data_IF_333721508406
#
_entry.id   IF_333721508406
#
_cell.length_a   1.000
_cell.length_b   1.000
_cell.length_c   1.000
_cell.angle_alpha   90.00
_cell.angle_beta   90.00
_cell.angle_gamma   90.00
#
_symmetry.space_group_name_H-M   'P 1'
#
loop_
_entity.id
_entity.type
_entity.pdbx_description
1 polymer ?
#
# COMPACT_ATOMS: atom_id res chain seq x y z
N UNK A 1 -19.70 -4.30 19.77
CA UNK A 1 -18.77 -5.38 19.54
C UNK A 1 -18.79 -5.50 17.78
N UNK A 2 -17.69 -4.61 17.27
CA UNK A 2 -17.60 -4.91 15.37
C UNK A 2 -17.10 -6.49 15.54
N UNK A 3 -17.45 -7.20 14.31
CA UNK A 3 -16.97 -8.54 14.18
C UNK A 3 -16.21 -8.42 12.98
N UNK A 4 -15.51 -9.57 13.80
CA UNK A 4 -14.21 -9.79 12.39
C UNK A 4 -14.26 -9.90 11.19
N UNK A 5 -13.93 -10.12 9.92
CA UNK A 5 -14.86 -10.14 8.91
C UNK A 5 -14.49 -11.27 8.48
N UNK A 6 -14.19 -12.23 9.20
CA UNK A 6 -14.11 -13.78 8.87
C UNK A 6 -15.37 -14.67 8.42
N UNK A 7 -15.02 -15.14 7.65
CA UNK A 7 -16.27 -16.20 6.50
C UNK A 7 -16.78 -15.00 5.84
N UNK A 8 -17.17 -14.05 5.89
CA UNK A 8 -17.83 -12.95 5.26
C UNK A 8 -18.02 -13.40 3.56
N UNK A 9 -16.69 -13.70 3.05
CA UNK A 9 -16.56 -14.22 1.05
C UNK A 9 -16.65 -15.75 1.38
N UNK A 10 -16.67 -16.41 2.84
CA UNK A 10 -16.54 -18.06 2.23
C UNK A 10 -15.47 -18.37 3.51
N UNK A 11 -15.00 -19.60 3.52
CA UNK A 11 -14.36 -19.80 4.54
C UNK A 11 -12.68 -19.78 4.36
N UNK A 12 -12.79 -20.22 2.51
CA UNK A 12 -11.57 -20.53 2.09
C UNK A 12 -11.12 -19.36 1.29
N UNK A 13 -12.02 -17.51 1.51
CA UNK A 13 -11.63 -16.26 1.31
C UNK A 13 -10.48 -16.21 1.46
N UNK A 14 -9.44 -15.85 0.46
CA UNK A 14 -8.03 -15.30 1.14
C UNK A 14 -8.16 -14.32 0.25
N UNK A 15 -8.99 -13.29 -0.55
CA UNK A 15 -9.01 -11.87 -0.88
C UNK A 15 -9.40 -10.61 0.22
N UNK A 16 -10.12 -11.44 1.29
CA UNK A 16 -10.57 -10.01 1.64
C UNK A 16 -11.38 -9.31 1.10
N UNK A 17 -11.01 -8.15 2.17
CA UNK A 17 -11.83 -6.92 1.69
C UNK A 17 -12.16 -6.68 0.32
N UNK A 18 -11.02 -6.80 -0.73
CA UNK A 18 -10.87 -6.53 -2.02
C UNK A 18 -12.17 -7.31 -2.83
N UNK A 19 -12.75 -8.15 -2.04
CA UNK A 19 -13.91 -9.24 -2.80
C UNK A 19 -15.10 -8.26 -2.90
N UNK A 20 -15.12 -6.71 -2.12
CA UNK A 20 -16.41 -5.64 -2.52
C UNK A 20 -15.60 -4.96 -3.90
N UNK A 21 -14.79 -5.24 -4.36
CA UNK A 21 -14.80 -4.49 -5.40
C UNK A 21 -14.96 -5.55 -6.84
N UNK A 22 -16.47 -5.50 -7.33
CA UNK A 22 -17.24 -6.30 -8.25
C UNK A 22 -17.39 -5.68 -9.44
N UNK A 23 -17.85 -6.14 -10.41
CA UNK A 23 -17.93 -5.96 -11.87
C UNK A 23 -18.34 -4.46 -12.17
N UNK A 24 -19.51 -3.76 -11.06
CA UNK A 24 -20.32 -3.11 -10.82
C UNK A 24 -19.40 -1.66 -10.34
N UNK A 25 -18.52 -1.92 -8.85
CA UNK A 25 -17.76 -1.07 -8.78
C UNK A 25 -16.82 -0.62 -9.24
N UNK A 26 -16.11 -1.64 -10.42
CA UNK A 26 -15.41 -1.08 -11.72
C UNK A 26 -15.56 0.18 -12.28
N UNK A 27 -17.15 -0.32 -12.91
CA UNK A 27 -17.93 0.44 -13.80
C UNK A 27 -17.78 1.10 -13.10
N UNK A 28 -18.59 1.58 -12.26
CA UNK A 28 -18.88 3.40 -11.52
C UNK A 28 -17.83 3.84 -11.14
N UNK A 29 -16.26 3.07 -11.10
CA UNK A 29 -14.85 4.48 -10.49
C UNK A 29 -14.60 4.15 -12.15
N UNK A 30 -14.96 3.93 -13.10
CA UNK A 30 -14.02 3.68 -14.74
C UNK A 30 -14.94 5.16 -15.11
N UNK A 31 -16.10 5.88 -14.38
CA UNK A 31 -17.35 6.89 -14.83
C UNK A 31 -16.22 7.70 -14.22
N UNK A 32 -15.63 7.92 -13.30
CA UNK A 32 -14.77 8.87 -12.92
C UNK A 32 -13.91 9.46 -14.07
N UNK A 33 -13.50 8.81 -14.64
CA UNK A 33 -12.21 9.34 -15.81
C UNK A 33 -13.10 10.41 -16.67
N UNK A 34 -12.52 12.04 -16.47
CA UNK A 34 -13.30 12.70 -17.13
C UNK A 34 -11.93 13.37 -17.92
N UNK A 35 -11.01 13.34 -17.71
CA UNK A 35 -9.93 13.80 -18.74
C UNK A 35 -8.68 13.39 -19.31
N UNK A 36 -8.96 11.78 -18.41
CA UNK A 36 -7.68 11.22 -19.00
C UNK A 36 -6.40 11.24 -18.03
N UNK A 37 -6.33 12.56 -17.42
CA UNK A 37 -4.60 12.13 -16.45
C UNK A 37 -4.04 11.40 -15.74
N UNK A 38 -3.31 10.55 -15.56
CA UNK A 38 -3.06 9.43 -15.42
C UNK A 38 -1.82 10.10 -14.34
N UNK A 39 -1.83 9.81 -13.32
CA UNK A 39 -0.76 10.06 -12.04
C UNK A 39 -0.43 8.66 -11.49
N UNK A 40 1.03 8.78 -11.59
CA UNK A 40 1.67 7.47 -10.49
C UNK A 40 2.01 7.76 -9.67
N UNK A 41 1.74 7.51 -8.55
CA UNK A 41 1.88 7.13 -7.30
C UNK A 41 2.60 6.72 -6.49
N UNK A 42 3.77 5.98 -7.27
CA UNK A 42 4.70 5.02 -6.94
C UNK A 42 6.00 5.75 -7.04
N UNK A 43 6.98 5.52 -5.61
CA UNK A 43 8.38 6.03 -5.36
C UNK A 43 9.30 5.69 -6.75
N UNK A 44 10.19 6.36 -7.36
CA UNK A 44 11.00 6.13 -8.55
C UNK A 44 12.27 5.35 -7.20
N UNK A 45 12.65 4.18 -7.83
CA UNK A 45 13.03 3.12 -7.08
C UNK A 45 15.00 2.81 -7.21
N UNK A 46 15.53 3.27 -6.27
CA UNK A 46 17.29 2.92 -6.99
C UNK A 46 17.31 2.25 -5.37
N UNK A 47 19.10 2.14 -5.54
CA UNK A 47 19.80 1.82 -4.57
C UNK A 47 19.79 2.64 -3.27
N UNK A 48 19.76 3.81 -3.23
CA UNK A 48 19.61 5.12 -2.82
C UNK A 48 18.42 5.43 -2.24
N UNK A 49 17.67 4.67 -2.51
CA UNK A 49 15.94 4.51 -1.84
C UNK A 49 16.06 4.42 -0.62
N UNK A 50 15.47 5.24 0.51
CA UNK A 50 15.45 4.64 1.95
C UNK A 50 14.76 3.75 2.33
N UNK A 51 15.33 2.63 3.70
CA UNK A 51 14.75 1.74 4.18
C UNK A 51 14.99 1.31 5.47
N UNK A 52 13.98 1.30 5.74
CA UNK A 52 14.29 0.62 7.47
C UNK A 52 15.44 0.00 7.73
N UNK A 53 16.14 0.48 8.83
CA UNK A 53 17.93 -0.39 8.92
C UNK A 53 17.61 -1.65 9.46
N UNK A 54 16.47 -2.28 9.17
CA UNK A 54 16.84 -3.85 9.28
C UNK A 54 16.31 -4.52 8.27
N UNK A 55 16.18 -3.91 6.81
CA UNK A 55 16.33 -5.01 5.50
C UNK A 55 17.07 -4.11 4.97
N UNK A 56 17.48 -5.01 3.75
CA UNK A 56 18.09 -4.67 2.97
C UNK A 56 17.37 -3.84 2.02
N UNK A 57 19.03 -2.78 1.76
CA UNK A 57 18.46 -2.06 0.16
C UNK A 57 18.16 -2.84 -1.25
N UNK A 58 17.91 -2.31 -1.62
CA UNK A 58 17.82 -2.43 -3.44
C UNK A 58 19.32 -2.73 -3.71
N UNK A 59 19.52 -3.67 -5.09
CA UNK A 59 20.47 -3.79 -4.97
C UNK A 59 19.87 -4.08 -7.46
N UNK A 60 21.11 -3.47 -7.84
CA UNK A 60 20.74 -2.94 -8.95
C UNK A 60 21.90 -3.44 -9.99
N UNK A 61 21.90 -4.01 -11.21
CA UNK A 61 22.95 -4.71 -11.75
C UNK A 61 22.72 -4.83 -13.19
N UNK A 62 23.78 -3.98 -13.98
CA UNK A 62 23.49 -4.16 -15.67
C UNK A 62 24.19 -5.59 -16.01
N UNK A 63 23.06 -6.42 -16.19
CA UNK A 63 23.89 -7.19 -16.37
C UNK A 63 24.90 -7.77 -18.26
N UNK A 64 24.11 -6.40 -19.54
CA UNK A 64 24.65 -6.12 -20.24
C UNK A 64 24.68 -4.53 -20.58
N UNK A 65 25.51 -3.60 -21.41
CA UNK A 65 25.36 -2.54 -21.26
C UNK A 65 25.97 -1.83 -22.37
N UNK A 66 25.38 -0.69 -22.84
CA UNK A 66 26.18 0.37 -24.16
C UNK A 66 28.06 0.32 -23.45
N UNK A 67 28.29 0.28 -22.41
CA UNK A 67 30.32 -0.12 -22.05
C UNK A 67 30.47 -0.77 -22.59
N UNK A 68 29.69 -1.78 -22.60
CA UNK A 68 30.42 -3.51 -23.05
C UNK A 68 30.56 -3.20 -24.70
N UNK A 69 29.83 -2.63 -25.06
CA UNK A 69 30.03 -2.67 -26.64
C UNK A 69 30.75 -1.31 -26.94
N UNK A 70 30.71 -0.46 -26.41
CA UNK A 70 31.91 0.77 -26.66
C UNK A 70 33.20 0.42 -26.40
N UNK A 71 33.26 -1.00 -25.66
CA UNK A 71 34.58 -2.08 -25.38
C UNK A 71 35.20 -2.58 -26.17
N UNK A 72 34.54 -2.97 -27.47
CA UNK A 72 34.83 -3.54 -28.55
C UNK A 72 33.79 -5.08 -28.42
N UNK A 73 32.87 -4.99 -27.66
CA UNK A 73 31.75 -6.36 -27.33
C UNK A 73 30.96 -6.52 -28.75
N UNK A 74 31.01 -7.54 -29.01
CA UNK A 74 30.53 -8.12 -30.43
C UNK A 74 29.12 -7.31 -30.85
N UNK A 75 28.95 -7.19 -31.94
CA UNK A 75 27.67 -6.62 -32.99
C UNK A 75 27.15 -7.12 -33.85
N UNK A 76 26.53 -8.49 -33.87
CA UNK A 76 26.30 -9.27 -35.04
C UNK A 76 25.16 -8.36 -35.56
N UNK A 77 25.45 -7.79 -36.92
CA UNK A 77 24.32 -7.61 -38.00
C UNK A 77 23.78 -5.85 -36.94
N UNK A 78 24.89 -5.41 -36.35
CA UNK A 78 24.65 -3.90 -35.56
C UNK A 78 24.20 -4.25 -34.08
N UNK A 79 23.61 -5.19 -34.07
CA UNK A 79 22.50 -5.02 -32.93
C UNK A 79 23.04 -5.04 -31.50
N UNK A 80 22.45 -4.66 -30.46
CA UNK A 80 23.00 -4.16 -29.25
C UNK A 80 21.45 -4.38 -28.23
N UNK A 81 21.75 -4.64 -27.34
CA UNK A 81 20.71 -4.52 -25.78
C UNK A 81 21.21 -4.66 -25.00
N UNK A 82 20.89 -4.03 -23.84
CA UNK A 82 20.96 -3.49 -22.29
C UNK A 82 19.87 -4.79 -21.50
N UNK A 83 20.39 -5.26 -20.56
CA UNK A 83 19.61 -5.95 -19.52
C UNK A 83 20.07 -6.01 -18.14
N UNK A 84 19.40 -5.72 -17.25
CA UNK A 84 19.89 -5.94 -15.67
C UNK A 84 19.31 -7.05 -15.24
N UNK A 85 19.35 -6.50 -13.56
CA UNK A 85 18.66 -7.43 -12.72
C UNK A 85 18.30 -6.89 -11.14
N UNK A 86 17.17 -7.12 -10.22
CA UNK A 86 17.44 -6.20 -9.38
C UNK A 86 17.31 -7.25 -7.96
N UNK A 87 17.80 -6.82 -6.84
CA UNK A 87 17.32 -8.09 -6.08
C UNK A 87 16.75 -6.66 -5.18
N UNK A 88 15.53 -7.02 -4.43
CA UNK A 88 14.78 -5.89 -3.62
C UNK A 88 14.00 -6.55 -2.55
N UNK A 89 13.94 -6.17 -1.30
CA UNK A 89 13.28 -6.56 -0.32
C UNK A 89 11.07 -6.69 -0.79
N UNK A 90 10.28 -7.07 -0.55
CA UNK A 90 8.79 -7.28 -1.23
C UNK A 90 8.24 -5.76 -0.47
N UNK A 91 8.32 -5.47 0.87
CA UNK A 91 8.05 -4.28 1.66
C UNK A 91 9.53 -3.29 1.17
N UNK A 92 9.25 -2.56 0.34
CA UNK A 92 10.23 -1.46 -0.11
C UNK A 92 9.83 -0.61 -1.23
N UNK A 93 9.73 0.55 -0.84
CA UNK A 93 9.24 2.00 -1.47
C UNK A 93 7.78 1.93 -1.95
N UNK A 94 6.76 2.60 -2.53
CA UNK A 94 6.00 1.69 -2.91
C UNK A 94 5.10 0.07 -3.10
N UNK A 95 4.52 -0.26 -2.03
CA UNK A 95 4.42 -1.54 -2.40
C UNK A 95 3.12 -1.71 -1.06
N UNK A 96 2.38 -3.07 -1.41
CA UNK A 96 1.42 -3.50 -0.77
C UNK A 96 1.80 -4.80 0.26
N UNK A 97 1.12 -4.94 1.35
CA UNK A 97 0.97 -5.77 1.71
C UNK A 97 -0.30 -6.99 1.78
N UNK A 98 0.18 -7.91 1.58
CA UNK A 98 -0.47 -9.13 1.54
C UNK A 98 -1.46 -9.99 2.90
N UNK A 99 -2.42 -10.09 3.11
CA UNK A 99 -2.87 -10.67 4.03
C UNK A 99 -2.23 -12.28 5.37
N UNK A 100 -0.96 -12.35 4.68
CA UNK A 100 -0.47 -13.33 5.55
C UNK A 100 0.53 -11.88 6.04
N UNK A 101 0.92 -10.98 6.11
CA UNK A 101 1.90 -10.30 6.51
C UNK A 101 2.15 -9.99 7.64
N UNK A 102 0.75 -9.91 8.45
CA UNK A 102 0.99 -9.06 10.27
C UNK A 102 -0.49 -9.82 10.66
N UNK A 103 0.13 -10.52 12.17
CA UNK A 103 -1.38 -11.18 12.89
C UNK A 103 -0.76 -11.40 13.71
N UNK A 104 -1.44 -12.18 15.16
CA UNK A 104 -1.36 -12.56 16.02
C UNK A 104 -2.57 -14.07 16.22
N UNK A 105 -2.36 -14.24 17.53
CA UNK A 105 -2.79 -15.75 18.03
C UNK A 105 -2.56 -16.72 17.45
N UNK A 106 -1.55 -16.61 16.47
CA UNK A 106 -1.50 -17.80 15.64
C UNK A 106 -2.15 -17.98 14.38
N UNK A 107 -2.77 -17.24 13.78
CA UNK A 107 -4.02 -16.92 12.91
C UNK A 107 -3.67 -15.67 12.40
N UNK A 108 -3.29 -16.09 10.66
CA UNK A 108 -3.56 -15.07 10.11
C UNK A 108 -5.20 -14.47 9.31
N UNK A 109 -5.97 -13.49 8.24
CA UNK A 109 -6.90 -13.68 7.84
C UNK A 109 -7.90 -14.85 7.84
N UNK A 110 -9.35 -14.93 8.03
CA UNK A 110 -10.10 -16.07 8.06
C UNK A 110 -9.84 -17.08 8.90
N UNK A 111 -9.00 -17.12 9.81
CA UNK A 111 -8.57 -17.99 10.54
C UNK A 111 -7.65 -18.79 10.21
N UNK A 112 -6.96 -18.79 9.00
CA UNK A 112 -5.84 -19.51 8.55
C UNK A 112 -4.67 -19.56 9.71
N UNK A 113 -4.03 -20.92 9.85
CA UNK A 113 -2.97 -20.88 10.63
C UNK A 113 -2.02 -20.37 10.22
N UNK A 114 -1.13 -18.95 10.99
CA UNK A 114 0.32 -18.55 10.48
C UNK A 114 1.25 -19.51 10.41
N UNK A 115 1.19 -20.95 10.70
CA UNK A 115 2.35 -21.88 10.51
C UNK A 115 2.27 -22.33 8.91
N UNK A 116 1.22 -21.68 8.21
CA UNK A 116 1.31 -22.15 6.52
C UNK A 116 2.42 -21.19 6.37
N UNK A 117 2.80 -20.27 7.13
CA UNK A 117 4.17 -19.11 6.19
C UNK A 117 5.39 -19.34 6.86
N UNK A 118 6.07 -19.99 5.87
CA UNK A 118 7.12 -20.18 6.10
C UNK A 118 8.66 -20.01 5.36
N UNK A 119 9.82 -20.56 5.76
CA UNK A 119 10.95 -19.84 4.75
C UNK A 119 10.90 -20.39 3.52
N UNK A 120 10.81 -22.14 3.81
CA UNK A 120 11.10 -23.12 2.83
C UNK A 120 9.96 -23.42 1.80
N UNK A 121 8.77 -22.74 1.87
CA UNK A 121 7.45 -23.18 1.17
C UNK A 121 6.89 -21.36 1.14
N UNK A 122 7.44 -20.01 1.13
CA UNK A 122 6.44 -18.77 1.43
C UNK A 122 5.55 -18.94 2.55
N UNK A 123 4.30 -18.37 2.13
CA UNK A 123 2.70 -18.36 2.64
C UNK A 123 2.13 -18.95 1.88
N UNK A 124 1.46 -20.14 2.46
CA UNK A 124 0.42 -20.97 1.64
C UNK A 124 -0.62 -20.47 1.39
N UNK A 125 -1.56 -19.66 2.48
CA UNK A 125 -2.62 -18.95 2.45
C UNK A 125 -2.40 -17.38 2.16
N UNK A 126 -2.64 -16.40 1.70
CA UNK A 126 -3.13 -15.17 1.86
C UNK A 126 -1.93 -14.75 1.37
N UNK A 127 -1.21 -15.54 0.66
CA UNK A 127 0.14 -14.76 0.03
C UNK A 127 0.09 -13.64 -1.20
N UNK A 128 0.55 -12.87 -0.97
CA UNK A 128 0.21 -11.57 -2.84
C UNK A 128 -0.04 -12.37 -3.91
N UNK A 129 0.11 -13.28 -4.28
CA UNK A 129 -0.49 -14.19 -6.05
C UNK A 129 -1.80 -14.03 -5.57
N UNK A 130 -2.67 -14.56 -4.26
CA UNK A 130 -4.06 -14.66 -4.37
C UNK A 130 -5.05 -13.46 -4.44
N UNK A 131 -4.31 -12.49 -4.38
CA UNK A 131 -4.95 -10.83 -4.31
C UNK A 131 -5.88 -10.66 -5.29
N UNK A 132 -4.45 -10.68 -6.92
CA UNK A 132 -5.55 -10.18 -8.07
C UNK A 132 -4.95 -8.97 -8.19
N UNK A 133 -5.89 -8.57 -9.09
CA UNK A 133 -5.75 -6.96 -9.58
C UNK A 133 -6.56 -6.04 -8.85
N UNK A 134 -5.89 -4.91 -8.75
CA UNK A 134 -7.56 -3.98 -8.08
C UNK A 134 -7.68 -2.57 -8.96
N UNK A 135 -8.79 -2.65 -9.24
CA UNK A 135 -9.24 -1.61 -10.30
C UNK A 135 -10.61 -1.29 -9.50
N UNK A 136 -10.46 0.38 -9.17
CA UNK A 136 -11.71 0.58 -8.14
C UNK A 136 -11.80 1.76 -8.05
N UNK A 137 -12.81 2.54 -7.02
CA UNK A 137 -12.87 3.80 -6.99
C UNK A 137 -11.54 4.08 -5.99
N UNK A 138 -10.66 5.02 -6.15
CA UNK A 138 -9.57 5.85 -5.38
C UNK A 138 -10.45 6.87 -4.77
N UNK A 139 -10.02 7.12 -2.91
CA UNK A 139 -10.46 8.59 -2.82
C UNK A 139 -9.64 9.09 -1.78
N UNK A 140 -8.87 9.99 -1.97
CA UNK A 140 -7.99 10.73 -0.57
C UNK A 140 -8.72 11.74 -0.02
N UNK A 141 -7.83 11.26 1.44
CA UNK A 141 -8.00 11.76 2.53
C UNK A 141 -7.13 12.83 3.07
N UNK A 142 -7.10 13.98 2.43
CA UNK A 142 -6.05 15.13 2.95
C UNK A 142 -5.81 15.31 4.14
N UNK A 143 -4.88 14.86 4.92
CA UNK A 143 -4.55 15.30 6.49
C UNK A 143 -3.70 16.53 6.23
N UNK A 144 -2.85 16.82 4.76
CA UNK A 144 -1.94 17.81 5.22
C UNK A 144 -2.85 19.27 4.82
N UNK A 145 -3.75 19.16 3.85
CA UNK A 145 -4.81 20.15 3.76
C UNK A 145 -5.65 20.08 4.67
N UNK A 146 -5.84 18.90 5.59
CA UNK A 146 -7.03 19.61 6.71
C UNK A 146 -5.81 20.23 8.07
N UNK A 147 -4.86 19.75 8.17
CA UNK A 147 -3.72 20.58 9.24
C UNK A 147 -2.74 21.39 8.35
N UNK A 148 -3.42 22.00 7.48
CA UNK A 148 -2.54 23.40 6.80
C UNK A 148 -0.59 23.05 6.21
N UNK A 149 -0.07 21.69 6.66
CA UNK A 149 1.31 21.53 6.75
C UNK A 149 0.98 20.09 6.85
N UNK A 150 2.76 19.32 6.31
CA UNK A 150 2.83 18.11 6.78
C UNK A 150 2.37 17.67 7.93
N UNK A 151 1.98 16.25 8.60
CA UNK A 151 1.85 16.15 10.02
C UNK A 151 3.05 16.10 10.67
N UNK A 152 2.88 16.08 11.86
CA UNK A 152 4.41 15.95 13.01
C UNK A 152 4.46 14.59 12.95
N UNK A 153 6.12 14.44 13.15
CA UNK A 153 6.35 13.07 13.65
C UNK A 153 5.35 12.24 15.23
N UNK A 154 4.64 11.34 14.76
CA UNK A 154 4.18 10.67 15.29
C UNK A 154 2.77 11.19 15.90
N UNK A 155 2.52 11.91 14.83
CA UNK A 155 1.10 12.56 14.85
C UNK A 155 -0.25 11.60 14.76
N UNK A 156 -0.99 11.44 15.40
CA UNK A 156 -2.18 10.32 15.31
C UNK A 156 -3.09 11.24 14.39
N UNK A 157 -3.52 10.44 13.21
CA UNK A 157 -4.95 10.82 12.55
C UNK A 157 -5.76 9.81 13.27
N UNK A 158 -6.54 10.61 14.30
CA UNK A 158 -8.10 10.34 14.67
C UNK A 158 -9.56 9.81 13.74
N UNK A 159 -10.13 9.19 13.70
CA UNK A 159 -11.37 8.88 13.04
C UNK A 159 -11.99 10.14 12.45
N UNK A 160 -12.50 10.90 13.76
CA UNK A 160 -12.88 12.40 13.57
C UNK A 160 -12.38 13.03 12.73
N UNK A 161 -10.74 13.01 12.26
CA UNK A 161 -10.09 13.73 11.59
C UNK A 161 -10.78 13.44 10.29
N UNK A 162 -10.77 11.95 10.28
CA UNK A 162 -10.38 11.39 8.69
C UNK A 162 -12.71 11.87 8.06
N UNK A 163 -13.23 11.89 8.97
CA UNK A 163 -14.22 12.16 8.91
C UNK A 163 -14.86 13.79 8.31
N UNK A 164 -13.83 14.54 9.26
CA UNK A 164 -13.80 15.63 9.08
C UNK A 164 -12.80 15.74 7.30
N UNK A 165 -12.18 15.46 6.88
CA UNK A 165 -11.37 15.82 5.97
C UNK A 165 -11.99 15.27 4.94
N UNK A 166 -12.98 13.74 4.93
CA UNK A 166 -14.25 13.47 3.92
C UNK A 166 -15.03 14.28 4.20
N UNK A 167 -15.48 14.89 4.81
CA UNK A 167 -16.59 16.41 4.56
C UNK A 167 -15.93 17.29 3.79
N UNK A 168 -14.95 17.68 4.25
CA UNK A 168 -14.09 19.28 3.46
C UNK A 168 -14.32 18.90 1.82
N UNK A 169 -13.73 17.30 1.70
CA UNK A 169 -13.75 16.90 0.06
C UNK A 169 -15.09 16.43 -0.31
N UNK A 170 -16.31 16.49 0.05
CA UNK A 170 -17.51 16.37 -0.12
C UNK A 170 -17.83 15.10 -0.37
N UNK A 171 -16.94 14.30 0.04
CA UNK A 171 -17.08 12.64 -0.13
C UNK A 171 -17.93 11.82 0.87
N UNK A 172 -18.38 10.58 0.87
CA UNK A 172 -18.14 9.60 1.62
C UNK A 172 -17.87 8.61 1.08
N UNK A 173 -16.72 7.78 2.19
CA UNK A 173 -16.29 6.15 1.76
C UNK A 173 -17.45 5.23 1.31
N UNK A 174 -17.27 4.30 0.43
CA UNK A 174 -18.31 3.36 0.28
C UNK A 174 -17.92 2.19 0.40
N UNK A 175 -18.77 1.18 0.09
CA UNK A 175 -18.13 0.35 0.24
C UNK A 175 -17.42 -0.35 -1.11
N UNK A 176 -16.20 -0.61 -1.36
CA UNK A 176 -15.46 -1.35 -2.37
C UNK A 176 -14.42 0.09 -2.44
N UNK A 177 -13.94 1.20 -1.85
CA UNK A 177 -13.26 2.02 -1.73
C UNK A 177 -12.17 1.70 -1.75
N UNK A 178 -10.65 2.24 -2.56
CA UNK A 178 -9.54 2.33 -2.19
C UNK A 178 -9.04 3.91 -1.29
N UNK A 179 -9.25 3.84 0.10
CA UNK A 179 -8.92 4.89 1.02
C UNK A 179 -7.58 5.60 1.06
N UNK A 180 -6.69 6.03 0.44
CA UNK A 180 -5.57 7.44 0.73
C UNK A 180 -5.51 8.13 1.80
N UNK A 181 -4.74 7.92 2.58
CA UNK A 181 -4.50 9.09 3.70
C UNK A 181 -3.29 9.51 3.12
N UNK A 182 -3.33 10.84 3.15
CA UNK A 182 -1.84 11.37 2.88
C UNK A 182 -1.76 12.70 4.08
N UNK A 183 -0.40 11.60 4.69
CA UNK A 183 0.05 12.57 5.78
C UNK A 183 1.14 13.46 5.82
N UNK A 184 1.67 13.61 4.28
CA UNK A 184 3.22 14.51 4.01
C UNK A 184 4.10 13.47 4.43
N UNK A 185 3.99 12.64 4.93
CA UNK A 185 5.55 11.80 5.68
C UNK A 185 6.45 11.73 4.86
N UNK A 186 6.51 11.31 3.45
CA UNK A 186 7.65 10.88 2.33
C UNK A 186 7.63 12.13 1.92
N UNK A 187 7.35 13.70 2.29
CA UNK A 187 7.46 14.90 1.51
C UNK A 187 8.48 15.46 2.63
N UNK A 188 8.11 14.83 3.60
CA UNK A 188 9.53 15.49 4.96
C UNK A 188 10.72 14.22 4.59
N UNK A 189 11.81 14.84 5.24
CA UNK A 189 13.21 14.93 4.46
C UNK A 189 13.60 13.29 4.75
N UNK A 190 13.77 12.73 3.96
CA UNK A 190 13.88 10.65 4.35
C UNK A 190 15.16 10.78 4.37
N UNK A 191 15.91 11.77 5.30
CA UNK A 191 17.95 11.63 5.37
C UNK A 191 17.64 11.16 7.10
N UNK A 192 16.70 11.65 7.51
CA UNK A 192 16.70 11.98 8.97
C UNK A 192 16.75 10.04 10.03
N UNK A 193 18.13 9.73 10.56
CA UNK A 193 18.10 8.61 10.85
C UNK A 193 17.58 7.54 11.87
N UNK A 194 15.87 8.49 12.23
CA UNK A 194 15.46 7.93 13.34
C UNK A 194 13.80 8.51 12.19
N UNK A 195 14.07 8.56 10.79
CA UNK A 195 12.94 8.42 9.97
C UNK A 195 12.14 7.32 9.94
N UNK A 196 12.29 5.93 10.33
CA UNK A 196 10.97 5.32 10.26
C UNK A 196 10.45 4.95 11.93
N UNK A 197 10.96 5.58 12.69
CA UNK A 197 10.92 5.61 14.43
C UNK A 197 9.75 6.26 14.59
N UNK A 198 9.04 6.72 13.82
CA UNK A 198 8.29 7.97 14.58
C UNK A 198 7.53 8.82 13.52
N UNK A 199 7.02 7.80 12.77
CA UNK A 199 5.62 8.24 11.57
C UNK A 199 4.30 8.36 12.09
N UNK A 200 3.43 9.68 11.15
CA UNK A 200 2.32 10.00 11.65
C UNK A 200 1.65 9.10 11.23
N UNK A 201 0.40 8.48 11.42
CA UNK A 201 -0.63 7.69 10.92
C UNK A 201 -1.97 7.40 11.69
N UNK A 202 -2.56 6.16 11.10
CA UNK A 202 -4.06 6.54 11.82
C UNK A 202 -3.98 5.78 13.09
N UNK A 203 -4.89 5.71 14.36
CA UNK A 203 -4.99 4.86 15.23
C UNK A 203 -6.03 3.85 14.89
N UNK A 204 -6.11 2.78 15.82
CA UNK A 204 -6.89 1.27 15.82
C UNK A 204 -8.54 1.96 15.73
N UNK A 205 -9.23 2.99 16.26
CA UNK A 205 -10.21 3.22 16.26
C UNK A 205 -10.41 4.26 14.47
N UNK A 206 -9.83 4.78 14.41
CA UNK A 206 -9.72 5.31 12.68
C UNK A 206 -9.65 3.83 11.63
N UNK A 207 -9.19 3.16 12.14
CA UNK A 207 -8.68 1.96 11.22
C UNK A 207 -10.00 0.82 10.90
N UNK A 208 -10.68 1.05 12.57
CA UNK A 208 -12.04 0.21 12.71
C UNK A 208 -12.96 0.79 11.66
N UNK A 209 -13.18 2.19 12.25
CA UNK A 209 -14.06 3.29 10.99
C UNK A 209 -13.89 2.99 9.66
N UNK A 210 -12.65 2.93 9.02
CA UNK A 210 -12.75 2.45 7.80
C UNK A 210 -13.29 0.91 7.27
N UNK A 211 -12.93 0.31 8.13
CA UNK A 211 -12.98 -1.30 7.99
C UNK A 211 -14.87 -1.63 7.76
N UNK A 212 -15.68 -0.77 8.86
CA UNK A 212 -17.24 -0.39 9.07
C UNK A 212 -17.72 0.38 7.85
N UNK A 213 -16.98 0.87 7.48
CA UNK A 213 -17.61 1.53 5.73
C UNK A 213 -17.34 0.75 4.62
N UNK A 214 -16.58 -0.35 4.89
CA UNK A 214 -15.99 -1.52 3.82
C UNK A 214 -15.03 -0.86 3.20
N UNK A 215 -13.87 -0.08 3.88
CA UNK A 215 -12.75 0.14 2.57
C UNK A 215 -12.12 -1.45 2.36
N UNK A 216 -11.77 -1.50 1.07
CA UNK A 216 -11.26 -2.64 -0.03
C UNK A 216 -9.81 -2.69 0.19
N UNK A 217 -9.15 -1.28 0.57
CA UNK A 217 -7.63 -1.41 0.56
C UNK A 217 -7.36 0.06 1.52
N UNK A 218 -6.15 0.47 2.42
CA UNK A 218 -5.87 1.24 2.85
C UNK A 218 -4.71 1.40 2.61
N UNK A 219 -4.49 3.17 1.93
CA UNK A 219 -2.77 3.31 1.97
C UNK A 219 -2.53 4.54 2.23
N UNK A 220 -0.83 4.97 2.74
CA UNK A 220 -0.73 6.28 3.18
C UNK A 220 1.12 6.39 2.63
N UNK A 221 0.81 7.39 2.42
CA UNK A 221 2.86 8.31 1.94
C UNK A 221 3.27 7.82 3.27
N UNK A 222 3.38 7.09 3.94
CA UNK A 222 4.16 6.98 4.85
C UNK A 222 4.37 5.55 5.36
N UNK A 223 5.51 4.65 5.35
CA UNK A 223 5.36 3.41 5.88
C UNK A 223 5.64 2.40 6.92
N UNK A 224 4.27 2.61 7.55
CA UNK A 224 3.59 2.11 8.90
C UNK A 224 1.70 2.65 8.84
N UNK A 225 1.23 2.71 7.46
CA UNK A 225 -0.17 3.25 7.99
C UNK A 225 -0.88 4.17 9.31
N UNK A 226 -0.42 3.07 10.43
CA UNK A 226 -0.05 3.95 11.34
C UNK A 226 1.14 4.82 12.12
N UNK A 227 0.42 5.61 13.60
CA UNK A 227 1.21 6.49 14.47
C UNK A 227 2.44 5.98 14.88
N UNK A 228 3.65 5.85 15.17
CA UNK A 228 4.71 5.99 15.83
C UNK A 228 5.38 6.86 16.46
N UNK A 229 5.07 6.79 17.93
CA UNK A 229 5.35 5.08 18.61
C UNK A 229 3.90 4.92 19.06
N UNK A 230 4.07 3.35 19.29
CA UNK A 230 2.93 2.55 19.07
C UNK A 230 2.63 2.93 20.66
N UNK A 231 1.33 2.71 20.58
CA UNK A 231 0.41 2.16 22.15
C UNK A 231 1.31 1.01 23.33
N UNK A 232 1.65 1.70 24.56
CA UNK A 232 2.06 1.02 25.35
C UNK A 232 2.06 -0.65 25.28
N UNK A 233 2.96 -1.27 25.44
CA UNK A 233 2.62 -2.65 25.29
C UNK A 233 2.14 -3.48 23.91
N UNK A 234 2.08 -2.15 22.74
CA UNK A 234 1.46 -2.90 21.29
C UNK A 234 2.29 -2.75 20.08
N UNK A 235 2.56 -3.50 19.01
CA UNK A 235 3.27 -3.36 18.22
C UNK A 235 2.42 -3.21 16.88
N UNK A 236 2.69 -2.28 15.88
CA UNK A 236 1.65 -2.67 14.83
C UNK A 236 0.13 -2.86 14.64
N UNK A 237 -0.48 -2.36 15.98
CA UNK A 237 -2.37 -2.65 16.17
C UNK A 237 -3.25 -2.58 15.34
N UNK A 238 -2.80 -1.52 14.43
CA UNK A 238 -3.79 -1.28 13.05
C UNK A 238 -3.38 -2.38 11.91
N UNK A 239 -2.28 -2.31 11.62
CA UNK A 239 -1.83 -3.82 10.81
C UNK A 239 -2.43 -4.49 11.21
N UNK A 240 -2.51 -5.21 12.91
CA UNK A 240 -3.33 -6.21 13.38
C UNK A 240 -4.86 -6.00 12.68
N UNK A 241 -5.08 -5.20 13.26
CA UNK A 241 -6.87 -4.89 12.76
C UNK A 241 -7.41 -5.04 11.93
N UNK A 242 -6.48 -3.98 10.44
CA UNK A 242 -6.75 -3.99 9.21
C UNK A 242 -6.65 -5.49 8.55
N UNK A 243 -5.60 -6.02 8.33
CA UNK A 243 -5.01 -7.36 7.92
C UNK A 243 -5.70 -8.44 8.06
N UNK A 244 -5.43 -8.83 9.55
CA UNK A 244 -6.15 -10.49 10.44
C UNK A 244 -7.48 -10.11 10.62
N UNK A 245 -8.01 -8.64 11.17
CA UNK A 245 -9.25 -9.16 11.44
C UNK A 245 -10.20 -8.79 10.11
N UNK A 246 -10.16 -8.23 10.02
CA UNK A 246 -10.80 -7.26 8.53
C UNK A 246 -10.59 -7.61 6.80
N UNK A 247 -9.09 -8.33 6.72
CA UNK A 247 -8.98 -8.62 5.44
C UNK A 247 -8.38 -7.66 4.42
N UNK A 248 -8.23 -6.28 5.20
CA UNK A 248 -8.02 -5.31 4.52
C UNK A 248 -6.67 -5.01 3.78
N UNK A 249 -6.36 -5.12 2.93
CA UNK A 249 -4.69 -4.89 2.07
C UNK A 249 -4.35 -3.38 2.69
N UNK A 250 -2.79 -3.17 2.78
CA UNK A 250 -2.63 -1.96 3.34
C UNK A 250 -1.30 -1.90 2.33
N UNK A 251 -1.25 -0.52 1.49
CA UNK A 251 -0.57 0.59 0.85
C UNK A 251 0.38 1.54 1.52
N UNK A 252 1.67 1.44 1.52
CA UNK A 252 2.44 1.83 1.63
C UNK A 252 3.39 2.80 1.08
N UNK A 253 4.50 3.84 1.45
CA UNK A 253 5.59 4.54 0.58
C UNK A 253 4.71 5.03 -0.48
N UNK A 254 3.25 5.50 -0.27
CA UNK A 254 2.72 6.12 -1.79
C UNK A 254 3.01 7.72 -1.90
N UNK A 255 3.03 8.13 -3.22
CA UNK A 255 3.50 9.59 -3.56
C UNK A 255 1.81 10.25 -3.94
N UNK A 256 1.28 10.89 -3.21
CA UNK A 256 0.17 11.14 -2.54
C UNK A 256 0.28 12.80 -3.08
N UNK A 257 1.46 13.83 -2.67
CA UNK A 257 1.27 15.25 -3.10
C UNK A 257 0.68 15.74 -4.51
N UNK A 258 0.65 14.54 -5.29
CA UNK A 258 0.09 15.13 -7.17
C UNK A 258 -1.40 15.25 -6.79
N UNK A 259 -2.04 13.92 -5.83
CA UNK A 259 -3.22 14.34 -6.24
C UNK A 259 -4.08 15.43 -5.20
N UNK A 260 -3.21 16.06 -4.28
CA UNK A 260 -3.76 16.74 -3.71
C UNK A 260 -3.58 18.05 -4.06
N UNK A 261 -2.58 18.35 -4.89
CA UNK A 261 -2.33 19.59 -6.32
C UNK A 261 -3.34 19.71 -7.16
N UNK A 262 -3.84 18.59 -7.57
CA UNK A 262 -5.08 18.35 -8.57
C UNK A 262 -6.08 18.54 -7.50
N UNK A 263 -6.36 18.63 -6.88
CA UNK A 263 -7.41 18.48 -5.59
C UNK A 263 -8.47 17.05 -6.00
N UNK A 264 -7.80 16.45 -6.21
CA UNK A 264 -8.39 15.06 -7.08
C UNK A 264 -8.49 14.58 -5.54
N UNK A 265 -10.11 14.50 -4.95
CA UNK A 265 -10.42 14.05 -4.32
C UNK A 265 -11.02 12.38 -4.17
N UNK A 266 -11.61 11.70 -5.60
CA UNK A 266 -11.84 10.19 -5.93
C UNK A 266 -11.82 10.75 -7.32
N UNK A 267 -11.12 8.90 -7.79
CA UNK A 267 -10.68 8.91 -9.02
C UNK A 267 -11.00 7.15 -9.14
N UNK A 268 -10.53 7.04 -10.49
CA UNK A 268 -10.03 5.78 -11.10
C UNK A 268 -9.08 5.54 -10.39
N UNK A 269 -8.81 4.25 -9.23
CA UNK A 269 -7.72 3.34 -8.49
C UNK A 269 -7.22 2.46 -9.75
N UNK A 270 -5.86 2.57 -9.80
CA UNK A 270 -5.67 0.80 -10.47
C UNK A 270 -4.39 0.70 -9.72
N UNK A 271 -3.86 -1.01 -9.45
CA UNK A 271 -2.94 -1.33 -8.84
C UNK A 271 -3.09 -2.86 -9.14
N UNK A 272 -1.49 -3.60 -9.63
CA UNK A 272 -1.71 -4.69 -9.55
C UNK A 272 -0.49 -5.38 -8.65
N UNK A 273 -0.20 -5.94 -7.80
CA UNK A 273 0.94 -6.77 -7.66
C UNK A 273 1.74 -7.58 -8.15
N UNK A 274 2.69 -8.20 -8.60
CA UNK A 274 3.31 -8.92 -9.11
C UNK A 274 3.21 -10.36 -8.52
N UNK A 275 2.94 -11.51 -8.79
CA UNK A 275 2.35 -12.31 -8.82
C UNK A 275 2.96 -13.57 -8.23
N UNK A 276 3.82 -13.12 -7.12
CA UNK A 276 5.19 -13.40 -6.22
C UNK A 276 4.37 -14.61 -5.20
N UNK A 277 3.98 -16.14 -6.08
CA UNK A 277 4.14 -17.15 -5.66
C UNK A 277 4.37 -16.95 -3.71
N UNK A 278 3.57 -17.28 -2.66
CA UNK A 278 4.11 -17.39 -1.65
C UNK A 278 4.45 -15.89 -0.94
N UNK A 279 4.05 -14.76 -1.79
CA UNK A 279 5.18 -13.38 -1.01
C UNK A 279 4.16 -13.10 0.17
N UNK A 280 4.92 -12.23 1.32
CA UNK A 280 4.22 -11.58 1.90
C UNK A 280 3.83 -10.00 1.53
N UNK A 281 4.02 -9.90 0.17
CA UNK A 281 3.80 -8.61 -0.13
C UNK A 281 4.38 -8.43 -1.52
N UNK A 282 4.20 -6.81 -1.99
CA UNK A 282 4.67 -6.49 -3.47
C UNK A 282 5.18 -5.38 -3.55
N UNK A 283 6.38 -4.94 -4.37
CA UNK A 283 6.27 -3.71 -4.97
C UNK A 283 5.39 -3.53 -5.84
N UNK A 284 4.55 -2.22 -6.05
CA UNK A 284 3.81 -2.09 -7.00
C UNK A 284 3.47 -0.93 -7.66
N UNK A 285 2.99 -0.52 -8.82
CA UNK A 285 2.80 0.55 -8.86
C UNK A 285 1.52 1.36 -9.29
N UNK A 286 0.67 2.09 -8.21
CA UNK A 286 -0.98 2.30 -8.18
C UNK A 286 -0.66 3.63 -9.01
N UNK A 287 -1.52 3.80 -9.59
CA UNK A 287 -2.30 5.10 -11.01
C UNK A 287 -3.54 5.32 -10.23
N UNK A 288 -3.21 6.36 -9.99
CA UNK A 288 -4.73 7.23 -10.13
C UNK A 288 -5.42 7.85 -11.46
N UNK A 289 -6.27 7.47 -12.40
CA UNK A 289 -6.73 8.22 -13.87
C UNK A 289 -8.04 9.05 -13.27
N UNK A 290 -7.84 10.50 -13.86
CA UNK A 290 -8.65 11.92 -13.12
C UNK A 290 -9.66 11.45 -14.69
#
# INVERSE_FOLDING_TARGET
MVQDAWGRWGKEDERGALNHIEAEQVRRAAGLVRHGRVISLAQPLSADTPVPGHRAPMLHFMGRDGGDYAAGGKRPGGFQFAEDTVVLPLHFGTHIDALCHAWYDDKLYNGFPSTGTRSTTGAERCGIDKMGPIVGRGVLLDMVALAGRPLWRGECVTRDMLDVAAGRARLRIEKGDVVLIRTGWIESSPSAPDYYDGEPGIDVPAARWLAERGAAAVGSDNFAIEAIPFPPDEVFPVHQCLIRDFGITLIEGLVLAPLGEAQASAFLFMATPLPIRGGTGSPLVPLAVL
#
